data_IF_356196782228
#
_entry.id   IF_356196782228
#
_cell.length_a   1.000
_cell.length_b   1.000
_cell.length_c   1.000
_cell.angle_alpha   90.00
_cell.angle_beta   90.00
_cell.angle_gamma   90.00
#
_symmetry.space_group_name_H-M   'P 1'
#
loop_
_entity.id
_entity.type
_entity.pdbx_description
1 polymer ?
#
# COMPACT_ATOMS: atom_id res chain seq x y z
N UNK A 1 -3.10 -14.50 21.85
CA UNK A 1 -3.00 -13.21 21.59
C UNK A 1 -3.86 -13.17 20.03
N UNK A 2 -4.37 -12.04 19.91
CA UNK A 2 -5.19 -12.02 18.64
C UNK A 2 -3.98 -11.48 17.70
N UNK A 3 -4.40 -12.48 16.50
CA UNK A 3 -2.98 -12.59 15.84
C UNK A 3 -3.74 -11.82 14.27
N UNK A 4 -4.04 -10.68 14.66
CA UNK A 4 -5.25 -9.73 13.78
C UNK A 4 -4.36 -8.40 13.24
N UNK A 5 -4.09 -8.13 12.65
CA UNK A 5 -3.41 -6.56 11.91
C UNK A 5 -4.07 -5.52 13.06
N UNK A 6 -2.70 -4.51 13.45
CA UNK A 6 -3.13 -3.64 14.35
C UNK A 6 -4.03 -2.26 13.69
N UNK A 7 -5.16 -1.68 13.23
CA UNK A 7 -5.59 -0.89 12.21
C UNK A 7 -4.74 0.55 12.69
N UNK A 8 -4.17 0.89 14.19
CA UNK A 8 -3.10 1.72 14.19
C UNK A 8 -2.11 1.73 13.58
N UNK A 9 -1.80 0.63 13.00
CA UNK A 9 -0.19 0.03 11.76
C UNK A 9 -0.14 0.21 10.71
N UNK A 10 -1.95 -0.17 10.16
CA UNK A 10 -2.05 0.38 8.58
C UNK A 10 -2.57 1.33 8.80
N UNK A 11 -3.25 2.33 9.65
CA UNK A 11 -3.08 3.97 9.14
C UNK A 11 -1.58 4.59 9.21
N UNK A 12 -0.94 4.02 9.85
CA UNK A 12 0.59 4.52 9.66
C UNK A 12 1.19 4.17 8.37
N UNK A 13 1.16 2.80 8.17
CA UNK A 13 1.53 2.33 6.20
C UNK A 13 0.93 3.03 5.63
N UNK A 14 -0.12 3.35 5.37
CA UNK A 14 -1.04 3.96 4.54
C UNK A 14 -0.18 5.50 4.44
N UNK A 15 -0.36 5.81 5.51
CA UNK A 15 0.37 7.50 5.81
C UNK A 15 1.55 7.60 5.00
N UNK A 16 3.01 6.70 5.16
CA UNK A 16 4.31 6.31 4.64
C UNK A 16 3.88 6.46 3.28
N UNK A 17 2.95 5.26 2.98
CA UNK A 17 3.05 5.35 1.30
C UNK A 17 2.37 6.05 0.81
N UNK A 18 1.73 6.80 0.97
CA UNK A 18 1.10 7.61 0.21
C UNK A 18 2.02 8.74 0.10
N UNK A 19 2.76 9.11 1.09
CA UNK A 19 3.49 10.53 1.07
C UNK A 19 5.07 10.04 0.47
N UNK A 20 4.98 9.10 -0.08
CA UNK A 20 6.08 8.43 -0.96
C UNK A 20 5.34 8.68 -2.34
N UNK A 21 4.61 8.07 -2.76
CA UNK A 21 4.04 8.72 -4.09
C UNK A 21 3.30 9.60 -4.19
N UNK A 22 3.11 10.78 -3.06
CA UNK A 22 2.82 12.46 -3.50
C UNK A 22 3.92 12.91 -3.45
N UNK A 23 4.90 12.13 -2.73
CA UNK A 23 6.58 13.46 -2.75
C UNK A 23 7.07 12.73 -4.62
N UNK A 24 6.79 12.01 -5.49
CA UNK A 24 7.08 11.33 -6.68
C UNK A 24 8.42 10.59 -6.32
N UNK A 25 8.32 9.45 -5.05
CA UNK A 25 9.77 8.92 -5.22
C UNK A 25 8.97 7.79 -5.54
N UNK A 26 8.02 7.18 -5.49
CA UNK A 26 7.52 6.10 -6.04
C UNK A 26 6.34 6.62 -7.02
N UNK A 27 6.49 6.04 -8.30
CA UNK A 27 4.79 5.88 -9.12
C UNK A 27 3.63 5.44 -8.29
N UNK A 28 3.43 4.04 -7.83
CA UNK A 28 3.27 4.02 -6.94
C UNK A 28 3.57 2.73 -6.55
N UNK A 29 2.33 1.19 -5.68
CA UNK A 29 2.97 0.25 -4.78
C UNK A 29 1.57 -0.54 -4.89
N UNK A 30 1.56 -1.52 -4.50
CA UNK A 30 1.31 -2.73 -3.98
C UNK A 30 1.23 -3.45 -2.82
N UNK A 31 0.82 -3.12 -1.95
CA UNK A 31 1.25 -3.15 -0.35
C UNK A 31 0.95 -4.44 0.22
N UNK A 32 1.34 -5.43 0.40
CA UNK A 32 0.75 -6.73 1.34
C UNK A 32 1.15 -6.86 2.59
N UNK A 33 0.20 -7.01 3.74
CA UNK A 33 0.54 -7.42 4.72
C UNK A 33 -0.52 -8.01 5.48
N UNK A 34 0.30 -9.36 6.05
CA UNK A 34 -0.70 -10.23 6.49
C UNK A 34 0.09 -11.17 7.67
N UNK A 35 -0.96 -12.17 8.66
CA UNK A 35 -0.44 -12.99 9.38
C UNK A 35 -1.12 -14.42 9.18
N UNK A 36 -1.15 -15.08 9.93
CA UNK A 36 -1.77 -16.40 9.49
C UNK A 36 -3.09 -16.58 9.62
N UNK A 37 -3.44 -15.12 10.10
CA UNK A 37 -5.33 -15.39 10.10
C UNK A 37 -5.72 -14.30 9.49
N UNK A 38 -5.29 -12.64 8.86
CA UNK A 38 -5.79 -12.02 8.63
C UNK A 38 -4.54 -11.53 7.48
N UNK A 39 -4.95 -10.71 6.83
CA UNK A 39 -4.64 -10.21 5.30
C UNK A 39 -4.95 -8.74 4.82
N UNK A 40 -4.41 -7.78 4.80
CA UNK A 40 -4.23 -6.42 4.27
C UNK A 40 -3.76 -5.71 2.72
N UNK A 41 -4.39 -5.68 1.75
CA UNK A 41 -3.59 -5.24 0.36
C UNK A 41 -4.39 -4.01 0.14
N UNK A 42 -2.99 -2.73 0.13
CA UNK A 42 -3.48 -1.47 -0.26
C UNK A 42 -2.89 -1.10 -1.69
N UNK A 43 -3.13 -0.46 -2.41
CA UNK A 43 -2.78 -0.46 -3.58
C UNK A 43 -2.55 1.50 -3.74
N UNK A 44 -1.85 2.21 -4.80
CA UNK A 44 -1.12 3.04 -4.34
C UNK A 44 -0.43 3.97 -5.92
N UNK A 45 -1.43 4.64 -6.31
CA UNK A 45 -0.41 5.45 -7.69
C UNK A 45 -0.81 4.70 -8.80
N UNK A 46 0.57 5.03 -9.86
CA UNK A 46 0.34 4.28 -11.20
C UNK A 46 1.97 3.44 -11.29
N UNK A 47 1.50 2.97 -12.56
CA UNK A 47 2.79 1.59 -12.62
C UNK A 47 4.01 2.03 -12.85
N UNK A 48 4.14 3.93 -13.41
CA UNK A 48 5.33 4.09 -13.89
C UNK A 48 4.95 5.69 -13.24
N UNK A 49 6.09 6.47 -13.48
CA UNK A 49 6.55 8.16 -13.61
C UNK A 49 5.36 8.37 -14.70
N UNK A 50 4.61 9.63 -14.83
CA UNK A 50 4.28 9.67 -15.81
C UNK A 50 2.94 9.32 -16.42
N UNK A 51 2.78 7.87 -16.41
CA UNK A 51 1.58 6.99 -16.34
C UNK A 51 0.39 7.50 -16.25
N UNK A 52 -0.37 7.02 -16.62
CA UNK A 52 -1.87 7.59 -16.04
C UNK A 52 -2.56 6.00 -16.01
N UNK A 53 -1.96 5.19 -15.95
CA UNK A 53 -2.19 3.38 -15.96
C UNK A 53 -1.97 3.28 -14.40
N UNK A 54 -3.44 3.37 -13.57
CA UNK A 54 -3.19 3.00 -11.98
C UNK A 54 -2.95 1.75 -12.32
N UNK A 55 -2.62 1.80 -10.61
CA UNK A 55 -2.01 0.12 -10.26
C UNK A 55 -3.20 -0.47 -9.90
N UNK A 56 -2.39 -1.64 -9.87
CA UNK A 56 -4.13 -2.75 -9.57
C UNK A 56 -3.61 -3.75 -8.62
N UNK A 57 -3.77 -3.93 -8.35
CA UNK A 57 -3.58 -5.82 -6.80
C UNK A 57 -2.91 -6.73 -7.53
N UNK A 58 -3.43 -7.24 -9.22
CA UNK A 58 -2.85 -8.06 -9.77
C UNK A 58 -1.54 -7.52 -11.13
N UNK A 59 -1.37 -5.90 -11.03
CA UNK A 59 -0.20 -5.38 -11.79
C UNK A 59 1.60 -6.41 -11.52
#
# INVERSE_FOLDING_TARGET
MSNTLSQAGLERLHAAMAERVAAHTLPGAVVLVGTLEDAHVEVFGTTAFESEVPMRRET
#
